data_IF_134289195408
#
_entry.id   IF_134289195408
#
_cell.length_a   1.000
_cell.length_b   1.000
_cell.length_c   1.000
_cell.angle_alpha   90.00
_cell.angle_beta   90.00
_cell.angle_gamma   90.00
#
_symmetry.space_group_name_H-M   'P 1'
#
loop_
_entity.id
_entity.type
_entity.pdbx_description
1 polymer ?
#
# COMPACT_ATOMS: atom_id res chain seq x y z
N UNK A 1 6.42 6.42 7.85
CA UNK A 1 6.63 7.66 8.03
C UNK A 1 7.31 7.73 9.53
N UNK A 2 5.99 6.88 10.55
CA UNK A 2 6.30 6.62 12.03
C UNK A 2 7.60 6.12 12.04
N UNK A 3 8.25 4.84 11.49
CA UNK A 3 9.39 4.28 11.58
C UNK A 3 10.89 5.50 11.37
N UNK A 4 10.75 5.94 10.47
CA UNK A 4 11.32 7.11 9.52
C UNK A 4 11.73 8.40 11.06
N UNK A 5 10.62 8.53 11.42
CA UNK A 5 10.48 9.81 12.71
C UNK A 5 10.62 9.32 14.10
N UNK A 6 11.08 7.99 14.41
CA UNK A 6 11.56 7.58 15.25
C UNK A 6 13.13 7.69 15.21
N UNK A 7 13.11 7.58 13.42
CA UNK A 7 15.08 7.16 13.48
C UNK A 7 15.51 8.64 13.63
N UNK A 8 14.62 9.43 12.77
CA UNK A 8 15.09 10.99 13.28
C UNK A 8 15.22 11.21 14.97
N UNK A 9 14.47 11.17 16.00
CA UNK A 9 14.41 11.64 17.12
C UNK A 9 15.05 10.40 17.67
N UNK A 10 15.69 9.15 17.43
CA UNK A 10 16.67 8.34 18.17
C UNK A 10 18.08 8.39 17.67
N UNK A 11 18.17 8.85 16.44
CA UNK A 11 19.35 8.64 16.11
C UNK A 11 19.92 9.31 15.08
N UNK A 12 18.79 10.07 15.23
CA UNK A 12 19.20 11.92 14.18
C UNK A 12 19.36 11.45 12.90
N UNK A 13 18.88 10.27 12.47
CA UNK A 13 18.47 10.02 10.86
C UNK A 13 17.61 11.63 10.04
N UNK A 14 18.55 12.03 9.11
CA UNK A 14 17.91 13.19 8.44
C UNK A 14 16.75 12.66 7.25
N UNK A 15 15.81 12.97 6.94
CA UNK A 15 14.90 12.51 6.07
C UNK A 15 14.32 13.88 4.79
N UNK A 16 14.28 13.83 3.72
CA UNK A 16 13.91 14.65 2.64
C UNK A 16 11.98 13.34 2.86
N UNK A 17 10.92 14.76 2.74
CA UNK A 17 9.75 13.90 1.87
C UNK A 17 9.63 14.29 0.42
N UNK A 18 9.36 13.93 -0.22
CA UNK A 18 9.05 14.22 -2.33
C UNK A 18 7.32 13.88 -1.87
N UNK A 19 7.19 14.80 -1.94
CA UNK A 19 5.58 15.27 -2.36
C UNK A 19 5.12 14.61 -4.49
N UNK A 20 4.09 14.04 -4.03
CA UNK A 20 3.02 14.08 -5.10
C UNK A 20 2.93 15.27 -5.77
N UNK A 21 2.19 15.46 -7.02
CA UNK A 21 1.41 16.38 -7.78
C UNK A 21 -0.18 16.44 -7.43
N UNK A 22 -0.89 16.88 -7.73
CA UNK A 22 -2.59 16.77 -7.09
C UNK A 22 -3.13 15.89 -7.70
N UNK A 23 -3.18 14.51 -8.06
CA UNK A 23 -3.38 13.47 -8.39
C UNK A 23 -2.57 12.57 -7.35
N UNK A 24 -1.49 13.03 -6.71
CA UNK A 24 -0.93 12.52 -5.40
C UNK A 24 0.24 11.37 -6.42
N UNK A 25 0.89 11.70 -7.41
CA UNK A 25 1.69 10.99 -8.28
C UNK A 25 3.11 11.66 -8.13
N UNK A 26 3.96 11.19 -7.75
CA UNK A 26 5.48 11.02 -7.57
C UNK A 26 6.34 11.86 -8.88
N UNK A 27 6.91 13.06 -9.43
CA UNK A 27 7.79 13.18 -10.13
C UNK A 27 9.01 12.69 -10.04
N UNK A 28 9.61 11.76 -11.00
CA UNK A 28 10.97 10.88 -10.75
C UNK A 28 12.53 11.88 -10.78
N UNK A 29 11.92 13.21 -11.44
CA UNK A 29 13.28 14.23 -11.44
C UNK A 29 13.38 14.63 -10.36
N UNK A 30 11.92 15.26 -9.55
CA UNK A 30 11.77 15.50 -8.30
C UNK A 30 12.62 14.56 -7.17
N UNK A 31 12.40 13.74 -7.42
CA UNK A 31 12.69 12.54 -6.16
C UNK A 31 14.53 12.47 -6.54
N UNK A 32 14.87 12.39 -7.85
CA UNK A 32 16.44 12.28 -8.23
C UNK A 32 16.77 13.88 -7.40
N UNK A 33 16.37 14.71 -7.72
CA UNK A 33 16.76 16.13 -6.72
C UNK A 33 16.72 15.86 -5.92
N UNK A 34 16.18 15.38 -4.85
CA UNK A 34 15.72 15.35 -3.09
C UNK A 34 16.78 14.63 -2.81
N UNK A 35 17.90 14.16 -3.45
CA UNK A 35 19.25 12.97 -2.72
C UNK A 35 20.21 14.23 -2.09
N UNK A 36 20.63 14.39 -1.11
CA UNK A 36 21.68 14.92 -0.92
C UNK A 36 22.98 14.06 -0.79
N UNK A 37 24.33 14.46 -0.32
CA UNK A 37 25.41 14.03 -0.33
C UNK A 37 25.59 12.93 0.59
N UNK A 38 24.81 13.09 1.59
CA UNK A 38 24.53 11.91 2.68
C UNK A 38 23.31 11.31 2.54
N UNK A 39 22.37 10.81 1.42
CA UNK A 39 21.71 10.12 1.63
C UNK A 39 21.78 8.59 1.61
N UNK A 40 21.02 7.91 1.73
CA UNK A 40 21.61 6.79 2.29
C UNK A 40 20.15 5.58 1.70
N UNK A 41 19.13 5.78 1.15
CA UNK A 41 18.17 4.91 1.43
C UNK A 41 17.12 5.65 0.39
N UNK A 42 16.23 4.88 -0.64
CA UNK A 42 14.71 5.65 -0.67
C UNK A 42 14.05 4.39 0.05
N UNK A 43 12.69 5.47 0.69
CA UNK A 43 11.87 4.62 0.94
C UNK A 43 10.86 4.85 0.41
N UNK A 44 9.96 3.87 0.12
CA UNK A 44 8.83 4.53 -1.17
C UNK A 44 7.69 3.40 -1.14
N UNK A 45 6.20 3.66 -0.78
CA UNK A 45 4.98 2.71 -1.13
C UNK A 45 4.75 2.73 -2.69
N UNK A 46 4.90 1.29 -3.20
CA UNK A 46 4.33 0.80 -4.66
C UNK A 46 3.19 1.71 -4.82
N UNK A 47 1.83 1.11 -3.84
CA UNK A 47 0.69 2.19 -4.90
C UNK A 47 0.45 2.65 -3.16
N UNK A 48 -0.37 3.82 -3.78
CA UNK A 48 -1.37 4.42 -3.07
C UNK A 48 -2.41 3.59 -2.02
N UNK A 49 -2.54 3.81 -1.01
CA UNK A 49 -3.76 2.97 -0.66
C UNK A 49 -4.90 4.32 -0.09
N UNK A 50 -4.63 5.25 -0.66
CA UNK A 50 -6.13 6.65 -0.52
C UNK A 50 -5.90 6.64 -2.13
N UNK A 51 -5.19 6.66 -3.05
CA UNK A 51 -5.44 6.90 -4.39
C UNK A 51 -5.37 5.77 -5.17
N UNK A 52 -5.26 4.61 -5.47
CA UNK A 52 -4.62 3.76 -6.04
C UNK A 52 -3.21 3.74 -7.07
N UNK A 53 -2.96 4.83 -7.41
CA UNK A 53 -1.44 5.22 -8.03
C UNK A 53 -0.58 4.12 -7.67
N UNK A 54 -0.19 3.50 -8.80
CA UNK A 54 1.24 2.63 -9.16
C UNK A 54 2.19 3.37 -8.94
N UNK A 55 3.39 3.10 -8.33
CA UNK A 55 4.62 3.89 -8.43
C UNK A 55 5.70 3.05 -9.43
N UNK A 56 6.06 3.38 -10.16
CA UNK A 56 7.33 2.71 -11.15
C UNK A 56 8.43 2.20 -10.83
N UNK A 57 8.67 1.10 -10.17
CA UNK A 57 9.48 0.73 -9.54
C UNK A 57 10.81 0.71 -10.26
N UNK A 58 11.03 0.36 -11.62
CA UNK A 58 12.30 0.32 -12.81
C UNK A 58 12.65 1.67 -12.25
N UNK A 59 11.97 2.66 -12.22
CA UNK A 59 12.72 4.36 -12.60
C UNK A 59 13.21 4.30 -10.78
N UNK A 60 12.22 3.51 -9.54
CA UNK A 60 13.34 4.48 -8.62
C UNK A 60 14.63 3.55 -8.27
N UNK A 61 13.98 2.24 -8.59
CA UNK A 61 15.96 1.26 -8.55
C UNK A 61 16.70 1.87 -9.49
N UNK A 62 16.74 2.34 -10.77
CA UNK A 62 17.37 2.97 -11.30
C UNK A 62 18.02 4.19 -10.91
N UNK A 63 17.28 5.02 -9.98
CA UNK A 63 17.80 5.99 -9.56
C UNK A 63 18.47 5.66 -8.10
N UNK A 64 18.18 4.70 -7.32
CA UNK A 64 18.97 4.36 -6.06
C UNK A 64 20.20 3.61 -6.71
N UNK A 65 19.97 2.76 -8.31
CA UNK A 65 21.63 2.00 -8.49
C UNK A 65 22.37 3.35 -9.17
N UNK A 66 21.87 4.28 -9.72
CA UNK A 66 22.38 5.60 -10.27
C UNK A 66 23.56 6.17 -9.09
N UNK A 67 22.75 6.49 -7.57
CA UNK A 67 23.04 6.81 -7.00
C UNK A 67 23.68 6.56 -5.65
N UNK A 68 23.49 4.91 -5.89
CA UNK A 68 24.22 3.90 -4.78
C UNK A 68 23.79 4.16 -3.79
N UNK A 69 22.48 4.32 -3.84
CA UNK A 69 21.34 4.09 -2.71
C UNK A 69 20.62 2.73 -2.74
N UNK A 70 19.89 2.43 -1.42
CA UNK A 70 19.24 1.34 -0.98
C UNK A 70 18.08 1.70 -1.35
N UNK A 71 16.85 0.40 -1.96
CA UNK A 71 15.77 0.77 -2.34
C UNK A 71 14.65 0.16 -1.44
N UNK A 72 13.98 0.62 -0.41
CA UNK A 72 13.51 0.22 0.11
C UNK A 72 11.45 0.19 -0.19
N UNK A 73 11.20 -1.06 -0.60
CA UNK A 73 9.46 -0.66 -0.94
C UNK A 73 8.83 -1.24 -0.03
N UNK A 74 7.61 -0.75 0.01
CA UNK A 74 6.39 -1.04 0.98
C UNK A 74 5.49 -1.54 -0.66
N UNK A 75 5.25 -2.84 -0.64
CA UNK A 75 4.17 -3.81 -1.17
C UNK A 75 2.77 -3.63 -0.62
N UNK A 76 2.29 -3.14 0.85
CA UNK A 76 1.38 -3.68 1.09
C UNK A 76 0.23 -3.48 0.64
N UNK A 77 0.11 -2.65 -0.45
CA UNK A 77 -1.11 -2.48 -1.10
C UNK A 77 -0.83 -3.55 -2.38
N UNK A 78 0.05 -3.91 -3.36
CA UNK A 78 0.33 -4.87 -4.30
C UNK A 78 0.87 -5.86 -4.34
N UNK A 79 1.14 -6.61 -3.38
CA UNK A 79 1.55 -7.93 -3.04
C UNK A 79 0.57 -8.33 -3.05
N UNK A 80 -0.11 -9.46 -3.59
CA UNK A 80 -0.56 -10.54 -4.17
C UNK A 80 -2.00 -10.02 -5.04
N UNK A 81 -1.74 -8.44 -5.78
CA UNK A 81 -2.23 -7.96 -6.77
C UNK A 81 -1.66 -7.96 -7.79
N UNK A 82 -0.51 -7.05 -8.00
CA UNK A 82 0.10 -6.81 -9.08
C UNK A 82 1.81 -7.81 -9.19
N UNK A 83 1.90 -8.03 -10.08
CA UNK A 83 3.05 -9.12 -10.33
C UNK A 83 4.52 -8.39 -9.99
N UNK A 84 5.50 -8.94 -8.70
CA UNK A 84 6.76 -7.67 -8.24
C UNK A 84 7.55 -9.12 -8.04
N UNK A 85 8.41 -8.82 -9.49
CA UNK A 85 10.19 -10.13 -9.18
C UNK A 85 10.98 -9.11 -8.78
N UNK A 86 11.54 -9.77 -7.56
CA UNK A 86 12.28 -8.97 -6.29
C UNK A 86 13.66 -8.98 -7.31
N UNK A 87 14.26 -10.05 -7.77
CA UNK A 87 14.89 -10.05 -8.36
C UNK A 87 15.40 -9.38 -9.54
N UNK A 88 14.59 -9.64 -10.68
CA UNK A 88 14.57 -8.58 -11.82
C UNK A 88 14.32 -7.28 -11.78
N UNK A 89 13.60 -6.88 -10.98
CA UNK A 89 13.53 -5.20 -10.65
C UNK A 89 14.69 -4.93 -9.65
N UNK A 90 15.68 -5.99 -8.79
CA UNK A 90 16.41 -5.15 -8.10
C UNK A 90 15.98 -4.51 -6.74
N UNK A 91 15.12 -4.69 -6.26
CA UNK A 91 14.60 -3.73 -5.30
C UNK A 91 15.67 -4.47 -4.19
N UNK A 92 16.08 -4.42 -3.24
CA UNK A 92 16.83 -4.27 -2.20
C UNK A 92 16.14 -5.37 -0.64
N UNK A 93 15.40 -4.37 -0.14
CA UNK A 93 14.00 -4.62 0.75
C UNK A 93 12.53 -4.13 0.00
N UNK A 94 11.59 -4.97 0.37
CA UNK A 94 10.90 -5.34 0.09
C UNK A 94 9.43 -6.24 1.23
N UNK A 95 8.56 -5.08 1.42
CA UNK A 95 8.25 -5.40 2.93
C UNK A 95 6.94 -5.68 2.53
N UNK A 96 5.96 -6.00 3.20
CA UNK A 96 4.25 -6.64 2.87
C UNK A 96 3.96 -6.84 4.04
N UNK A 97 2.42 -6.82 3.75
CA UNK A 97 1.28 -7.13 4.62
C UNK A 97 0.69 -8.94 4.10
N UNK A 98 0.77 -9.56 5.30
CA UNK A 98 -0.26 -11.04 4.54
C UNK A 98 -1.77 -10.83 4.79
N UNK A 99 -2.67 -9.99 5.07
CA UNK A 99 -3.85 -9.80 5.69
C UNK A 99 -4.85 -8.91 4.21
N UNK A 100 -3.57 -8.42 3.49
CA UNK A 100 -4.54 -7.74 2.23
C UNK A 100 -4.92 -8.75 1.20
N UNK A 101 -4.26 -8.15 0.39
CA UNK A 101 -4.13 -8.90 -1.23
C UNK A 101 -3.41 -10.67 -1.31
N UNK A 102 -2.77 -10.47 -0.24
CA UNK A 102 -2.42 -11.56 -0.07
C UNK A 102 -3.11 -13.20 0.63
N UNK A 103 -4.35 -12.79 0.89
CA UNK A 103 -5.69 -13.52 1.26
C UNK A 103 -5.05 -13.97 2.59
N UNK A 104 -3.96 -13.74 3.39
CA UNK A 104 -3.36 -14.30 4.88
C UNK A 104 -4.30 -13.58 6.09
N UNK A 105 -3.92 -13.95 6.83
CA UNK A 105 -5.16 -13.76 8.24
C UNK A 105 -4.12 -12.67 9.02
N UNK A 106 -4.81 -11.89 9.75
CA UNK A 106 -4.34 -10.97 10.50
C UNK A 106 -2.88 -10.96 11.58
N UNK A 107 -2.08 -10.44 11.60
CA UNK A 107 -1.06 -10.34 12.43
C UNK A 107 0.15 -11.21 11.55
N UNK A 108 -0.06 -11.30 10.26
CA UNK A 108 1.46 -11.92 9.45
C UNK A 108 1.90 -10.65 8.04
N UNK A 109 2.73 -10.94 7.96
CA UNK A 109 3.42 -9.93 7.18
C UNK A 109 5.29 -10.18 7.08
N UNK A 110 5.83 -9.81 5.98
CA UNK A 110 7.34 -10.08 6.17
C UNK A 110 8.06 -9.04 5.30
N UNK A 111 9.03 -9.53 4.95
CA UNK A 111 10.34 -8.86 4.00
C UNK A 111 10.81 -10.02 3.44
N UNK A 112 11.45 -9.32 1.97
CA UNK A 112 12.60 -9.95 1.16
C UNK A 112 13.19 -9.08 1.25
N UNK A 113 14.63 -9.77 1.76
CA UNK A 113 16.33 -8.74 1.75
C UNK A 113 17.16 -9.26 1.14
N UNK A 114 17.49 -8.23 -0.25
CA UNK A 114 18.45 -8.71 -1.36
C UNK A 114 19.54 -8.10 -1.12
N UNK A 115 20.39 -7.65 0.49
CA UNK A 115 21.13 -6.73 0.70
C UNK A 115 22.13 -7.62 1.43
N UNK A 116 23.42 -8.09 0.51
CA UNK A 116 24.57 -8.61 1.52
C UNK A 116 25.26 -7.56 2.00
N UNK A 117 25.53 -6.48 1.95
CA UNK A 117 25.69 -5.40 2.51
C UNK A 117 25.57 -4.12 2.41
N UNK A 118 25.05 -3.28 3.66
CA UNK A 118 25.07 -3.22 5.01
C UNK A 118 23.92 -4.19 5.25
N UNK A 119 24.58 -5.71 6.25
CA UNK A 119 23.45 -6.07 7.34
C UNK A 119 22.37 -5.32 7.62
N UNK A 120 21.36 -6.13 7.44
CA UNK A 120 20.29 -5.32 8.40
C UNK A 120 20.47 -5.52 9.93
N UNK A 121 20.96 -4.14 10.78
CA UNK A 121 20.82 -4.92 12.44
C UNK A 121 19.72 -5.44 12.63
N UNK A 122 19.88 -6.22 13.66
CA UNK A 122 18.63 -7.27 15.18
C UNK A 122 18.18 -5.72 15.67
N UNK A 123 16.99 -6.11 15.52
CA UNK A 123 16.43 -4.66 16.05
C UNK A 123 15.48 -5.25 17.73
N UNK A 124 14.79 -6.46 17.24
CA UNK A 124 14.23 -7.60 17.97
C UNK A 124 15.13 -8.50 18.40
N UNK A 125 15.41 -9.06 19.75
CA UNK A 125 15.96 -10.25 20.73
C UNK A 125 15.71 -10.83 21.47
N UNK A 126 15.29 -11.91 21.36
CA UNK A 126 14.97 -12.68 22.56
C UNK A 126 15.15 -14.27 22.31
N UNK A 127 14.01 -15.30 22.63
CA UNK A 127 14.36 -16.73 22.10
C UNK A 127 14.48 -17.05 20.93
N UNK A 128 15.31 -17.68 20.34
CA UNK A 128 15.35 -17.99 18.56
C UNK A 128 14.76 -19.28 18.43
N UNK A 129 14.65 -20.70 19.53
CA UNK A 129 14.40 -21.47 19.45
C UNK A 129 15.26 -22.38 19.20
N UNK A 130 17.14 -21.83 18.89
CA UNK A 130 18.27 -22.62 18.39
C UNK A 130 19.16 -22.11 19.02
N UNK A 131 20.24 -22.51 19.28
CA UNK A 131 21.61 -21.91 19.92
C UNK A 131 21.24 -21.68 21.11
N UNK A 132 20.93 -22.06 22.40
CA UNK A 132 20.27 -22.10 23.37
C UNK A 132 21.29 -21.41 24.28
N UNK A 133 22.23 -22.07 23.90
CA UNK A 133 23.52 -21.35 25.15
C UNK A 133 24.51 -20.32 24.68
N UNK A 134 23.97 -19.63 23.10
CA UNK A 134 24.79 -18.75 22.85
C UNK A 134 24.38 -17.51 23.67
N UNK A 135 25.15 -16.62 23.89
CA UNK A 135 24.63 -15.35 24.85
C UNK A 135 24.21 -14.37 24.07
N UNK A 136 24.16 -14.11 22.33
CA UNK A 136 24.07 -13.31 21.38
C UNK A 136 23.13 -13.66 20.94
N UNK A 137 22.14 -13.11 20.51
CA UNK A 137 20.71 -13.47 19.30
C UNK A 137 21.76 -14.02 17.86
N UNK A 138 21.10 -15.08 17.40
CA UNK A 138 21.59 -15.35 15.84
C UNK A 138 21.72 -14.33 14.90
N UNK A 139 23.07 -14.33 14.17
CA UNK A 139 23.43 -13.41 13.37
C UNK A 139 23.09 -13.52 11.68
N UNK A 140 22.69 -14.60 11.72
CA UNK A 140 22.09 -15.46 10.09
C UNK A 140 20.50 -14.52 10.02
N UNK A 141 20.42 -14.78 8.36
CA UNK A 141 18.81 -14.54 7.97
C UNK A 141 18.42 -16.04 8.32
N UNK A 142 17.06 -16.12 8.33
CA UNK A 142 16.09 -15.39 8.64
C UNK A 142 15.87 -15.37 9.87
N UNK A 143 16.98 -16.27 10.82
CA UNK A 143 17.16 -16.10 12.42
C UNK A 143 17.44 -14.69 12.94
N UNK A 144 17.80 -13.91 12.74
CA UNK A 144 18.56 -12.42 12.65
C UNK A 144 17.26 -11.47 13.17
N UNK A 145 16.36 -11.65 12.36
CA UNK A 145 15.36 -10.83 12.22
C UNK A 145 13.93 -11.10 13.07
N UNK A 146 13.81 -12.45 13.40
CA UNK A 146 12.90 -13.21 13.88
C UNK A 146 13.20 -13.42 15.76
N UNK A 147 12.67 -12.74 16.69
CA UNK A 147 12.53 -13.35 17.92
C UNK A 147 11.28 -13.90 18.64
N UNK A 148 11.14 -14.64 19.65
CA UNK A 148 10.33 -15.33 19.98
C UNK A 148 9.64 -16.66 19.00
N UNK A 149 8.54 -17.50 19.46
CA UNK A 149 8.03 -18.35 19.06
C UNK A 149 7.13 -18.02 18.01
N UNK A 150 7.68 -18.22 16.56
CA UNK A 150 7.10 -18.07 14.76
C UNK A 150 5.88 -17.94 15.36
N UNK A 151 4.52 -17.03 14.54
CA UNK A 151 2.81 -17.12 14.35
C UNK A 151 3.00 -18.00 13.08
N UNK A 152 2.75 -19.61 13.68
CA UNK A 152 2.93 -20.76 12.85
C UNK A 152 1.74 -20.40 12.33
N UNK A 153 0.59 -20.62 12.45
CA UNK A 153 -0.60 -20.48 12.37
C UNK A 153 -1.28 -19.10 11.27
N UNK A 154 -0.31 -18.09 11.70
CA UNK A 154 -0.13 -16.99 10.44
C UNK A 154 0.01 -17.22 9.06
N UNK A 155 1.39 -17.60 9.72
CA UNK A 155 2.26 -18.64 8.12
C UNK A 155 1.39 -19.34 7.41
N UNK A 156 0.91 -20.83 8.35
CA UNK A 156 0.02 -21.56 7.46
C UNK A 156 -1.28 -20.87 6.80
N UNK A 157 -1.77 -19.89 6.90
CA UNK A 157 -2.84 -19.21 6.88
C UNK A 157 -2.07 -18.56 5.99
N UNK A 158 -1.08 -17.77 5.75
CA UNK A 158 -0.61 -16.82 4.27
C UNK A 158 -0.39 -17.61 3.16
N UNK A 159 0.63 -18.97 3.78
CA UNK A 159 0.49 -19.52 2.49
C UNK A 159 -0.41 -20.20 1.80
N UNK A 160 -2.27 -20.82 2.26
CA UNK A 160 -3.26 -21.19 1.28
C UNK A 160 -3.71 -19.76 0.64
N UNK A 161 -3.23 -18.33 1.50
CA UNK A 161 -3.36 -17.42 0.42
C UNK A 161 -2.57 -17.28 -0.97
N UNK A 162 -1.05 -17.44 -0.55
CA UNK A 162 -0.32 -17.63 -1.66
C UNK A 162 -0.78 -18.82 -2.85
N UNK A 163 -0.95 -20.00 -2.03
CA UNK A 163 -2.04 -21.15 -2.82
C UNK A 163 -2.82 -20.67 -3.86
N UNK A 164 -4.18 -19.93 -3.41
CA UNK A 164 -4.85 -19.93 -4.11
C UNK A 164 -4.57 -18.59 -5.22
N UNK A 165 -3.90 -17.63 -4.75
CA UNK A 165 -3.31 -16.61 -5.95
C UNK A 165 -2.67 -17.31 -6.53
N UNK A 166 -1.96 -18.39 -5.97
CA UNK A 166 -0.83 -19.34 -7.54
C UNK A 166 -2.13 -20.26 -8.60
N UNK A 167 -3.09 -20.47 -7.80
CA UNK A 167 -4.05 -21.72 -8.33
C UNK A 167 -5.34 -20.78 -9.27
N UNK A 168 -5.14 -19.33 -9.43
CA UNK A 168 -6.05 -18.49 -10.46
C UNK A 168 -5.40 -17.40 -11.17
N UNK A 169 -3.75 -17.53 -10.72
CA UNK A 169 -3.20 -16.25 -11.72
C UNK A 169 -3.32 -14.77 -11.16
N UNK A 170 -2.29 -14.39 -10.81
CA UNK A 170 -2.12 -13.35 -10.27
C UNK A 170 -2.88 -12.17 -11.68
N UNK A 171 -2.75 -12.18 -12.69
CA UNK A 171 -3.02 -11.42 -13.46
C UNK A 171 -4.39 -11.57 -13.84
N UNK A 172 -4.89 -12.81 -13.29
CA UNK A 172 -6.55 -12.98 -14.11
C UNK A 172 -7.17 -12.36 -12.06
N UNK A 173 -6.28 -12.01 -11.15
CA UNK A 173 -7.01 -11.82 -10.02
C UNK A 173 -7.06 -10.32 -10.20
N UNK A 174 -6.09 -10.06 -10.46
CA UNK A 174 -6.21 -8.40 -10.57
C UNK A 174 -6.61 -7.57 -12.04
N UNK A 175 -6.49 -8.02 -12.99
CA UNK A 175 -7.53 -7.79 -14.05
C UNK A 175 -9.13 -7.68 -13.41
N UNK A 176 -9.53 -8.55 -13.47
CA UNK A 176 -11.13 -9.07 -12.50
C UNK A 176 -11.57 -7.12 -11.73
N UNK A 177 -10.24 -7.70 -10.66
CA UNK A 177 -10.41 -6.02 -9.33
C UNK A 177 -10.27 -4.71 -10.64
N UNK A 178 -9.28 -4.58 -11.14
CA UNK A 178 -9.13 -3.32 -11.75
C UNK A 178 -10.50 -3.08 -13.15
N UNK A 179 -11.52 -4.23 -13.44
CA UNK A 179 -11.96 -4.09 -14.35
C UNK A 179 -13.05 -3.20 -13.49
N UNK A 180 -13.71 -4.07 -12.21
CA UNK A 180 -14.63 -3.88 -11.41
C UNK A 180 -14.00 -1.92 -11.13
N UNK A 181 -13.06 -1.45 -10.49
CA UNK A 181 -12.71 0.17 -10.37
C UNK A 181 -13.21 0.82 -11.12
N UNK A 182 -12.56 0.36 -12.58
CA UNK A 182 -12.95 0.89 -13.95
C UNK A 182 -14.08 1.07 -13.94
N UNK A 183 -14.68 -0.31 -13.82
CA UNK A 183 -16.78 0.62 -14.28
C UNK A 183 -17.10 1.49 -13.26
N UNK A 184 -16.74 0.76 -12.23
CA UNK A 184 -17.10 1.65 -11.27
C UNK A 184 -17.03 3.81 -11.38
N UNK A 185 -15.99 4.01 -11.34
CA UNK A 185 -15.25 5.32 -11.71
C UNK A 185 -15.80 5.69 -13.14
N UNK A 186 -16.21 4.63 -14.25
CA UNK A 186 -16.37 5.23 -15.58
C UNK A 186 -17.97 5.65 -15.82
N UNK A 187 -18.88 4.60 -14.57
CA UNK A 187 -20.10 5.12 -14.49
C UNK A 187 -20.31 6.60 -14.00
N UNK A 188 -19.54 7.02 -12.62
CA UNK A 188 -19.52 7.74 -11.91
C UNK A 188 -18.96 9.54 -11.88
N UNK A 189 -18.09 9.46 -13.11
CA UNK A 189 -17.02 10.38 -13.18
C UNK A 189 -17.37 11.78 -13.72
N UNK A 190 -19.08 11.51 -14.55
CA UNK A 190 -19.22 12.57 -15.07
C UNK A 190 -20.21 13.53 -14.25
N UNK A 191 -20.57 12.64 -13.06
CA UNK A 191 -21.48 13.25 -11.94
C UNK A 191 -20.73 14.73 -10.97
N UNK A 192 -21.48 15.16 -11.38
CA UNK A 192 -20.97 17.27 -10.73
C UNK A 192 -20.64 17.08 -9.73
N UNK A 193 -21.30 16.60 -8.76
CA UNK A 193 -21.29 16.76 -7.46
C UNK A 193 -20.12 15.53 -6.76
N UNK A 194 -19.78 14.79 -7.83
CA UNK A 194 -18.16 14.47 -7.60
C UNK A 194 -16.86 14.71 -7.47
N UNK A 195 -16.36 14.35 -6.41
CA UNK A 195 -14.81 14.47 -6.71
C UNK A 195 -13.94 13.62 -6.58
N UNK A 196 -13.00 12.67 -7.25
CA UNK A 196 -12.37 11.46 -7.69
C UNK A 196 -10.66 12.30 -7.35
N UNK A 197 -10.40 11.03 -6.95
CA UNK A 197 -9.09 11.33 -6.86
C UNK A 197 -7.84 10.30 -6.65
N UNK A 198 -6.64 10.63 -7.71
CA UNK A 198 -6.07 9.51 -8.29
C UNK A 198 -5.75 9.93 -9.47
N UNK A 199 -5.23 9.26 -10.42
CA UNK A 199 -4.88 9.39 -11.78
C UNK A 199 -5.27 7.81 -12.72
N UNK A 200 -6.50 8.28 -12.81
CA UNK A 200 -7.03 7.07 -13.51
C UNK A 200 -6.54 6.80 -15.05
N UNK A 201 -5.66 7.23 -15.38
CA UNK A 201 -5.31 7.10 -16.75
C UNK A 201 -3.91 6.23 -16.71
N UNK A 202 -3.52 5.81 -15.77
CA UNK A 202 -2.20 5.07 -15.43
C UNK A 202 -2.71 4.22 -14.75
N UNK A 203 -1.26 3.14 -14.60
CA UNK A 203 -1.87 1.67 -13.75
C UNK A 203 -2.05 1.88 -12.33
N UNK A 204 -2.79 1.03 -11.86
CA UNK A 204 -3.22 1.74 -10.45
C UNK A 204 -4.16 0.37 -9.88
N UNK A 205 -3.97 0.63 -8.43
CA UNK A 205 -4.56 -0.42 -7.78
C UNK A 205 -6.48 -0.61 -8.01
N UNK A 206 -6.88 -1.52 -7.47
CA UNK A 206 -8.38 -1.52 -7.72
C UNK A 206 -8.95 -0.67 -6.23
N UNK A 207 -8.51 0.31 -5.95
CA UNK A 207 -9.01 1.45 -5.05
C UNK A 207 -9.50 2.40 -5.52
N UNK A 208 -10.89 2.96 -5.58
CA UNK A 208 -11.55 4.22 -6.09
C UNK A 208 -11.74 5.43 -4.59
N UNK A 209 -10.89 6.24 -4.73
CA UNK A 209 -11.35 7.28 -4.02
C UNK A 209 -12.08 8.74 -4.64
N UNK A 210 -13.28 9.16 -3.70
CA UNK A 210 -14.27 10.18 -4.16
C UNK A 210 -14.60 10.74 -2.67
N UNK A 211 -15.16 12.03 -3.45
CA UNK A 211 -16.34 12.99 -2.27
C UNK A 211 -17.46 13.34 -3.08
N UNK A 212 -18.25 13.03 -2.24
CA UNK A 212 -18.96 14.40 -2.37
C UNK A 212 -18.76 15.82 -2.06
N UNK A 213 -19.01 16.58 -2.95
CA UNK A 213 -18.70 18.01 -2.65
C UNK A 213 -19.59 18.62 -1.59
N UNK A 214 -18.57 19.42 -0.69
CA UNK A 214 -19.26 19.98 0.72
C UNK A 214 -19.50 18.86 1.60
N UNK A 215 -19.51 17.77 1.17
CA UNK A 215 -20.35 16.58 2.33
C UNK A 215 -19.08 15.70 2.81
N UNK A 216 -18.71 15.49 4.25
CA UNK A 216 -18.11 14.76 5.08
C UNK A 216 -18.15 13.34 4.75
N UNK A 217 -16.62 12.74 4.61
CA UNK A 217 -16.50 11.49 4.48
C UNK A 217 -17.09 10.85 5.06
N UNK A 218 -17.00 10.88 6.58
CA UNK A 218 -18.32 10.58 7.42
C UNK A 218 -19.52 9.82 7.12
N UNK A 219 -20.03 10.88 7.29
CA UNK A 219 -22.05 11.07 6.59
C UNK A 219 -22.39 10.63 5.06
N UNK A 220 -21.51 10.18 4.16
CA UNK A 220 -21.61 9.53 3.07
C UNK A 220 -21.58 8.22 2.97
N UNK A 221 -20.15 8.22 4.53
CA UNK A 221 -20.14 6.70 4.96
C UNK A 221 -20.80 5.72 5.47
N UNK A 222 -21.78 6.95 6.45
CA UNK A 222 -22.95 6.62 7.29
C UNK A 222 -24.16 6.77 6.53
N UNK A 223 -24.59 6.70 5.77
CA UNK A 223 -25.37 7.21 4.39
C UNK A 223 -25.24 5.48 3.78
N UNK A 224 -24.29 5.13 3.48
CA UNK A 224 -23.89 3.80 2.30
C UNK A 224 -24.20 2.76 3.32
N UNK A 225 -23.70 2.86 4.56
CA UNK A 225 -23.84 1.87 5.69
C UNK A 225 -25.20 1.45 6.11
N UNK A 226 -25.94 2.75 6.67
CA UNK A 226 -27.25 2.78 6.85
C UNK A 226 -28.48 2.26 6.05
N UNK A 227 -28.39 2.71 4.53
CA UNK A 227 -29.42 2.96 3.70
C UNK A 227 -29.15 2.00 2.65
N UNK A 228 -27.84 1.56 2.50
CA UNK A 228 -27.21 0.96 1.64
C UNK A 228 -26.53 -0.52 2.21
N UNK A 229 -26.79 -0.99 3.17
CA UNK A 229 -25.72 -1.64 3.57
C UNK A 229 -24.15 -2.20 2.43
N UNK A 230 -23.71 -0.91 2.34
CA UNK A 230 -22.53 -0.24 1.70
C UNK A 230 -21.42 -0.50 2.56
N UNK A 231 -20.49 -1.25 2.79
CA UNK A 231 -18.97 -0.86 3.78
C UNK A 231 -18.28 -0.55 2.99
N UNK A 232 -18.29 0.79 3.54
CA UNK A 232 -16.70 1.62 2.55
C UNK A 232 -15.73 2.54 3.95
N UNK A 233 -14.65 3.15 3.76
CA UNK A 233 -13.75 3.33 4.53
C UNK A 233 -13.57 4.93 4.23
N UNK A 234 -14.21 6.21 5.17
CA UNK A 234 -13.92 7.16 5.05
C UNK A 234 -12.75 7.83 6.11
N UNK A 235 -12.53 8.75 5.24
CA UNK A 235 -10.94 9.55 6.78
C UNK A 235 -9.66 9.72 5.99
N UNK A 236 -9.43 9.39 6.70
CA UNK A 236 -7.54 9.82 6.88
C UNK A 236 -6.58 8.77 6.07
N UNK A 237 -7.03 7.71 5.96
CA UNK A 237 -6.60 6.58 5.53
C UNK A 237 -5.10 5.86 6.13
N UNK A 238 -4.91 6.60 7.27
CA UNK A 238 -3.03 6.33 7.67
C UNK A 238 -2.37 6.70 6.52
N UNK A 239 -2.73 7.97 5.68
CA UNK A 239 -1.96 8.46 4.65
C UNK A 239 -1.93 10.13 5.01
N UNK A 240 -1.19 10.83 5.90
CA UNK A 240 -1.84 12.38 6.65
C UNK A 240 -1.06 13.52 5.02
N UNK A 241 0.27 12.72 4.45
CA UNK A 241 0.73 13.45 3.49
C UNK A 241 0.10 13.47 2.07
N UNK A 242 -0.52 12.61 2.15
CA UNK A 242 -1.45 12.39 0.80
C UNK A 242 -2.85 13.54 0.65
N UNK A 243 -3.30 13.48 2.05
CA UNK A 243 -4.47 14.48 2.32
C UNK A 243 -3.62 15.68 2.81
N UNK A 244 -2.56 16.12 2.63
CA UNK A 244 -2.29 17.54 2.14
C UNK A 244 -1.57 17.96 0.84
N UNK A 245 -1.33 17.08 -0.21
CA UNK A 245 -1.21 17.07 -1.20
C UNK A 245 -3.01 16.71 -2.08
N UNK A 246 -3.68 16.26 -1.62
CA UNK A 246 -5.35 16.46 -2.13
C UNK A 246 -5.86 17.44 -1.19
N UNK A 247 -6.07 18.10 -0.14
CA UNK A 247 -6.54 19.24 0.27
C UNK A 247 -7.44 18.97 0.94
N UNK A 248 -7.27 17.45 0.86
CA UNK A 248 -8.92 16.58 2.33
C UNK A 248 -8.56 16.71 3.27
N UNK A 249 -7.80 17.11 4.19
CA UNK A 249 -7.01 16.87 5.51
C UNK A 249 -8.91 17.08 6.71
N UNK A 250 -9.58 17.99 6.08
CA UNK A 250 -10.99 18.31 6.74
C UNK A 250 -11.86 17.53 6.57
N UNK A 251 -12.05 17.49 5.10
CA UNK A 251 -13.03 16.16 4.53
C UNK A 251 -13.44 15.23 4.58
N UNK A 252 -12.01 14.43 4.73
CA UNK A 252 -11.41 12.83 4.67
C UNK A 252 -11.75 12.85 3.27
N UNK A 253 -11.83 11.46 2.93
CA UNK A 253 -11.98 10.79 1.82
C UNK A 253 -12.74 9.64 2.24
N UNK A 254 -13.99 9.37 1.28
CA UNK A 254 -14.85 7.98 0.68
C UNK A 254 -13.47 6.92 0.01
N UNK A 255 -13.57 5.73 0.35
CA UNK A 255 -12.59 4.96 -0.12
C UNK A 255 -13.29 3.72 -0.24
N UNK A 256 -13.32 3.77 -1.71
CA UNK A 256 -14.53 1.63 -2.45
C UNK A 256 -12.75 0.88 -2.42
N UNK A 257 -12.86 -0.22 -1.97
CA UNK A 257 -11.91 -0.66 -2.26
C UNK A 257 -12.27 -2.43 -2.64
N UNK A 258 -12.31 -2.58 -4.52
CA UNK A 258 -12.71 -3.79 -5.01
C UNK A 258 -11.68 -5.24 -4.77
N UNK A 259 -11.85 -6.37 -4.51
CA UNK A 259 -11.57 -7.24 -4.53
C UNK A 259 -12.33 -8.51 -5.71
N UNK A 260 -11.06 -9.46 -5.92
CA UNK A 260 -11.62 -10.32 -6.95
C UNK A 260 -13.01 -11.66 -6.45
N UNK A 261 -13.13 -10.81 -5.28
CA UNK A 261 -14.16 -11.60 -4.23
C UNK A 261 -15.91 -11.02 -4.97
N UNK A 262 -15.37 -9.62 -4.79
CA UNK A 262 -16.93 -9.18 -5.49
C UNK A 262 -17.09 -9.62 -7.01
N UNK A 263 -18.68 -9.29 -6.92
CA UNK A 263 -19.40 -9.54 -7.62
C UNK A 263 -19.75 -8.40 -8.54
N UNK A 264 -20.29 -8.44 -9.97
CA UNK A 264 -20.34 -7.72 -10.76
C UNK A 264 -22.04 -6.91 -10.38
N UNK A 265 -22.71 -7.53 -9.79
CA UNK A 265 -24.04 -7.10 -9.11
C UNK A 265 -23.42 -6.32 -8.27
N UNK A 266 -22.94 -6.35 -7.15
CA UNK A 266 -22.13 -5.58 -5.94
C UNK A 266 -21.79 -4.69 -6.71
N UNK A 267 -21.07 -4.77 -7.37
CA UNK A 267 -20.28 -2.96 -8.20
C UNK A 267 -21.68 -2.46 -8.87
N UNK A 268 -22.77 -3.17 -9.32
CA UNK A 268 -23.45 -2.35 -10.27
C UNK A 268 -24.35 -1.96 -9.40
N UNK A 269 -24.49 -2.14 -8.19
CA UNK A 269 -25.73 -1.87 -6.88
C UNK A 269 -24.83 -0.48 -6.23
N UNK A 270 -23.52 -0.62 -6.01
CA UNK A 270 -22.89 0.14 -5.63
C UNK A 270 -23.02 1.70 -6.12
N UNK A 271 -22.93 1.64 -7.26
CA UNK A 271 -22.93 2.25 -8.25
C UNK A 271 -24.29 3.43 -8.21
N UNK A 272 -25.49 2.10 -8.33
CA UNK A 272 -26.84 2.93 -8.17
C UNK A 272 -27.31 3.24 -7.19
N UNK A 273 -26.50 3.01 -5.78
CA UNK A 273 -26.37 3.89 -4.59
C UNK A 273 -26.01 5.12 -5.00
N UNK A 274 -24.62 5.44 -5.24
CA UNK A 274 -24.13 6.66 -5.26
C UNK A 274 -24.77 7.38 -5.96
N UNK A 275 -25.36 6.74 -7.23
CA UNK A 275 -26.40 7.82 -8.26
C UNK A 275 -27.34 8.01 -7.56
N UNK A 276 -28.36 7.48 -6.13
CA UNK A 276 -28.94 7.49 -5.88
C UNK A 276 -28.91 9.00 -4.64
N UNK A 277 -27.98 8.57 -4.15
CA UNK A 277 -28.01 10.28 -2.70
C UNK A 277 -27.21 11.51 -4.09
N UNK A 278 -26.36 10.79 -5.25
CA UNK A 278 -25.91 12.16 -5.95
C UNK A 278 -27.67 12.89 -6.31
N UNK A 279 -28.79 12.44 -5.85
CA UNK A 279 -29.89 12.66 -6.37
C UNK A 279 -30.68 13.78 -5.41
N UNK A 280 -30.30 13.71 -4.61
CA UNK A 280 -30.91 14.03 -3.24
C UNK A 280 -30.14 14.83 -2.56
N UNK A 281 -28.60 15.57 -3.16
CA UNK A 281 -28.12 17.00 -3.19
C UNK A 281 -28.43 17.81 -3.59
#
# INVERSE_FOLDING_TARGET
LRPIYLAHETIGCEYTVVKGDKTGMIDYADLEKAIQPNTKMIAITHSSNVTGNIVDLEKVVAICKKHNLISVVDASQTAGVVPIDVEKLGVDVLCFTGHKSLYGPQGIGGLCVRLKDPEIRRYKVGGSGVRTFDKVHPGEYPLRLEAGTLNTSGILGLHEGVKYINKHGIDNLYKKQIDFANKFYNELKDLDCLEFYGDFTKDRTAVVALNFKGISASDVADVLAEEYDIAVRPGAHCAPLMHEVLGTQKQGIVRFSFSSMNTEEEVDYAIKAIKSIAKEI
#
